data_IF_711389413664
#
_entry.id   IF_711389413664
#
_cell.length_a   1.000
_cell.length_b   1.000
_cell.length_c   1.000
_cell.angle_alpha   90.00
_cell.angle_beta   90.00
_cell.angle_gamma   90.00
#
_symmetry.space_group_name_H-M   'P 1'
#
loop_
_entity.id
_entity.type
_entity.pdbx_description
1 polymer ?
#
# COMPACT_ATOMS: atom_id res chain seq x y z
N UNK A 1 2.91 18.58 18.57
CA UNK A 1 2.57 18.16 17.39
C UNK A 1 1.64 16.64 17.48
N UNK A 2 0.58 16.58 16.66
CA UNK A 2 -0.34 15.38 16.85
C UNK A 2 0.64 14.38 16.21
N UNK A 3 0.74 12.80 16.93
CA UNK A 3 1.36 11.63 16.25
C UNK A 3 0.61 11.75 14.69
N UNK A 4 1.64 11.24 13.93
CA UNK A 4 1.06 10.98 12.17
C UNK A 4 0.12 9.66 12.91
N UNK A 5 -1.54 9.39 11.99
CA UNK A 5 -2.14 8.52 12.19
C UNK A 5 -2.05 7.66 10.79
N UNK A 6 -1.62 6.11 10.88
CA UNK A 6 -2.24 5.52 9.85
C UNK A 6 -3.54 4.27 10.32
N UNK A 7 -4.48 4.48 9.37
CA UNK A 7 -5.92 3.59 9.05
C UNK A 7 -5.86 3.07 8.33
N UNK A 8 -6.01 1.58 9.14
CA UNK A 8 -6.57 0.73 8.21
C UNK A 8 -6.68 -0.82 9.13
N UNK A 9 -7.75 -1.47 7.88
CA UNK A 9 -8.06 -2.89 8.67
C UNK A 9 -7.13 -3.69 9.56
N UNK A 10 -7.31 -4.38 9.91
CA UNK A 10 -6.34 -5.26 11.67
C UNK A 10 -6.18 -6.46 10.22
N UNK A 11 -5.77 -5.98 8.91
CA UNK A 11 -4.70 -7.52 8.24
C UNK A 11 -3.33 -6.46 7.67
N UNK A 12 -3.01 -6.98 6.57
CA UNK A 12 -1.92 -6.69 5.77
C UNK A 12 -2.40 -5.58 4.96
N UNK A 13 -2.98 -6.33 3.88
CA UNK A 13 -3.89 -5.28 2.71
C UNK A 13 -2.61 -4.56 1.51
N UNK A 14 -2.79 -3.18 1.51
CA UNK A 14 -2.43 -2.14 0.75
C UNK A 14 -1.86 -0.96 2.54
N UNK A 15 -1.99 -0.97 3.32
CA UNK A 15 -1.40 -0.70 4.01
C UNK A 15 0.03 -1.12 4.70
N UNK A 16 0.10 -2.12 4.08
CA UNK A 16 1.72 -3.45 4.87
C UNK A 16 2.71 -1.85 3.96
N UNK A 17 3.04 -1.57 2.98
CA UNK A 17 3.31 -0.83 2.42
C UNK A 17 4.11 0.64 2.89
N UNK A 18 3.04 0.73 3.42
CA UNK A 18 2.60 2.22 3.97
C UNK A 18 3.43 2.10 5.33
N UNK A 19 3.22 1.25 6.43
CA UNK A 19 4.11 1.08 7.73
C UNK A 19 5.29 0.32 7.79
N UNK A 20 6.13 -0.47 6.31
CA UNK A 20 7.33 -0.42 6.11
C UNK A 20 7.64 0.68 6.22
N UNK A 21 7.43 1.93 5.39
CA UNK A 21 8.12 3.07 4.87
C UNK A 21 7.87 4.04 6.14
N UNK A 22 6.64 3.76 7.03
CA UNK A 22 6.98 4.61 8.32
C UNK A 22 8.13 4.02 8.76
N UNK A 23 8.13 2.73 9.44
CA UNK A 23 9.12 2.05 10.38
C UNK A 23 10.78 2.37 9.64
N UNK A 24 10.60 2.16 8.29
CA UNK A 24 12.13 2.79 8.13
C UNK A 24 12.13 3.67 7.90
N UNK A 25 11.49 4.94 8.00
CA UNK A 25 11.98 6.18 7.89
C UNK A 25 12.37 6.92 9.69
N UNK A 26 11.96 5.60 10.74
CA UNK A 26 12.18 5.63 11.96
C UNK A 26 10.98 7.07 12.82
N UNK A 27 9.76 6.50 11.92
CA UNK A 27 8.65 7.53 12.83
C UNK A 27 7.93 6.58 13.56
N UNK A 28 7.42 7.72 15.10
CA UNK A 28 6.46 7.25 15.65
C UNK A 28 5.05 7.52 15.39
N UNK A 29 4.87 6.73 14.72
CA UNK A 29 3.53 6.75 14.74
C UNK A 29 2.13 5.84 15.23
N UNK A 30 0.97 6.59 15.39
CA UNK A 30 -0.30 5.67 15.66
C UNK A 30 -0.77 4.80 14.51
N UNK A 31 -0.76 3.42 14.74
CA UNK A 31 -1.68 2.47 13.69
C UNK A 31 -2.96 2.07 14.36
N UNK A 32 -4.10 3.30 13.71
CA UNK A 32 -5.54 2.47 13.85
C UNK A 32 -5.79 1.36 13.10
N UNK A 33 -5.78 0.47 13.69
CA UNK A 33 -6.83 -1.18 13.44
C UNK A 33 -7.69 -1.60 13.25
N UNK A 34 -8.76 -1.42 12.23
CA UNK A 34 -10.01 -1.71 12.33
C UNK A 34 -10.46 -3.50 11.92
N UNK A 35 -10.96 -4.10 13.85
CA UNK A 35 -11.16 -5.49 12.98
C UNK A 35 -12.10 -5.76 12.07
N UNK A 36 -11.96 -6.86 10.87
CA UNK A 36 -12.75 -6.72 9.94
C UNK A 36 -14.14 -7.71 10.36
N UNK A 37 -14.53 -8.34 11.50
CA UNK A 37 -15.47 -8.79 11.98
C UNK A 37 -15.71 -7.89 13.47
N UNK A 38 -16.44 -7.35 13.90
CA UNK A 38 -16.36 -6.71 15.19
C UNK A 38 -16.84 -7.30 16.21
N UNK A 39 -16.71 -8.95 15.96
CA UNK A 39 -17.84 -10.07 16.30
C UNK A 39 -17.11 -10.29 18.04
N UNK A 40 -16.04 -10.04 18.01
CA UNK A 40 -15.40 -10.75 19.60
C UNK A 40 -15.86 -9.54 20.82
N UNK A 41 -15.89 -8.42 20.80
CA UNK A 41 -15.67 -7.50 21.52
C UNK A 41 -16.33 -6.12 21.61
N UNK A 42 -17.47 -5.99 22.19
CA UNK A 42 -18.22 -4.23 21.87
C UNK A 42 -17.50 -3.36 21.44
N UNK A 43 -16.22 -2.83 22.65
CA UNK A 43 -15.70 -1.74 22.30
C UNK A 43 -14.26 -1.48 21.15
N UNK A 44 -14.15 -2.78 20.28
CA UNK A 44 -13.28 -2.06 19.44
C UNK A 44 -13.51 -1.07 18.36
N UNK A 45 -12.41 -0.77 18.06
CA UNK A 45 -12.94 0.05 16.92
C UNK A 45 -13.77 0.05 16.11
N UNK A 46 -14.37 1.08 15.45
CA UNK A 46 -15.72 0.49 14.35
C UNK A 46 -15.20 1.43 13.14
N UNK A 47 -14.90 1.44 11.99
CA UNK A 47 -14.77 2.14 10.37
C UNK A 47 -15.76 2.84 10.48
N UNK A 48 -16.74 2.27 10.77
CA UNK A 48 -17.93 3.12 10.13
C UNK A 48 -18.63 4.31 11.19
N UNK A 49 -18.05 4.46 12.47
CA UNK A 49 -18.21 5.08 13.09
C UNK A 49 -17.44 6.91 13.29
N UNK A 50 -15.68 5.78 12.41
CA UNK A 50 -14.78 6.86 11.72
C UNK A 50 -15.04 7.70 10.70
N UNK A 51 -15.72 7.22 10.04
CA UNK A 51 -15.59 7.19 8.60
C UNK A 51 -15.89 8.96 8.18
N UNK A 52 -16.48 9.34 8.71
CA UNK A 52 -17.22 10.34 8.44
C UNK A 52 -17.00 11.49 9.20
N UNK A 53 -15.82 11.00 10.12
CA UNK A 53 -15.60 12.07 11.24
C UNK A 53 -14.15 12.94 11.29
N UNK A 54 -13.40 11.51 10.90
CA UNK A 54 -12.04 12.51 10.61
C UNK A 54 -11.75 13.45 9.67
N UNK A 55 -12.51 13.88 8.65
CA UNK A 55 -12.90 14.82 7.80
C UNK A 55 -11.90 14.62 6.84
N UNK A 56 -11.71 13.34 6.09
CA UNK A 56 -11.11 13.18 5.22
C UNK A 56 -12.01 13.70 3.63
N UNK A 57 -11.18 13.63 2.42
CA UNK A 57 -12.54 14.33 1.42
C UNK A 57 -12.94 12.81 0.88
N UNK A 58 -12.62 12.25 0.54
CA UNK A 58 -12.99 11.03 0.11
C UNK A 58 -12.53 9.78 0.97
N UNK A 59 -13.56 9.46 2.35
CA UNK A 59 -13.71 8.18 2.79
C UNK A 59 -13.21 7.26 2.62
N UNK A 60 -12.31 6.47 2.93
CA UNK A 60 -11.61 4.86 2.30
C UNK A 60 -10.55 4.48 3.33
N UNK A 61 -10.18 3.73 2.91
CA UNK A 61 -9.08 2.74 3.80
C UNK A 61 -8.30 2.36 2.82
N UNK A 62 -6.73 2.50 2.93
CA UNK A 62 -6.30 2.87 4.16
C UNK A 62 -6.08 4.83 3.75
N UNK A 63 -6.45 4.92 5.17
CA UNK A 63 -6.09 6.84 5.75
C UNK A 63 -4.96 6.76 6.19
N UNK A 64 -4.04 8.08 6.20
CA UNK A 64 -3.40 8.67 6.70
C UNK A 64 -3.71 10.20 7.25
N UNK A 65 -3.47 10.69 8.41
CA UNK A 65 -3.31 11.75 9.11
C UNK A 65 -2.06 12.45 9.32
N UNK A 66 -1.58 13.59 9.11
CA UNK A 66 -0.29 14.27 9.22
C UNK A 66 -0.52 15.39 9.63
N UNK A 67 -0.73 15.80 11.16
CA UNK A 67 -1.70 17.26 11.03
C UNK A 67 -2.63 17.79 10.16
N UNK A 68 -2.18 18.44 9.01
CA UNK A 68 -3.37 18.93 8.49
C UNK A 68 -3.86 18.42 7.13
N UNK A 69 -3.02 17.03 6.86
CA UNK A 69 -2.58 16.34 5.76
C UNK A 69 -3.29 15.69 5.88
N UNK A 70 -4.63 15.51 4.94
CA UNK A 70 -5.26 14.06 5.35
C UNK A 70 -5.87 13.15 3.87
N UNK A 71 -5.27 12.25 3.81
CA UNK A 71 -5.08 11.40 2.58
C UNK A 71 -5.83 10.09 3.00
N UNK A 72 -6.84 9.76 1.57
CA UNK A 72 -6.46 8.13 1.16
C UNK A 72 -6.32 8.05 0.01
N UNK A 73 -6.16 6.86 -0.28
CA UNK A 73 -5.59 5.94 -1.97
C UNK A 73 -4.41 5.64 -0.95
N UNK A 74 -4.01 4.12 -1.47
CA UNK A 74 -2.56 3.79 -0.66
C UNK A 74 -1.55 4.59 -1.55
N UNK A 75 -1.48 4.39 -2.98
CA UNK A 75 -0.33 5.29 -3.49
C UNK A 75 0.13 6.59 -3.55
N UNK A 76 -1.33 7.67 -3.20
CA UNK A 76 -1.39 8.85 -2.83
C UNK A 76 -0.22 8.96 -1.80
N UNK A 77 -0.80 8.21 -0.61
CA UNK A 77 -0.52 8.16 0.73
C UNK A 77 1.51 7.54 0.65
N UNK A 78 1.60 6.77 0.11
CA UNK A 78 3.11 6.29 -0.10
C UNK A 78 4.05 7.39 -0.52
N UNK A 79 3.64 8.15 -1.52
CA UNK A 79 4.16 9.09 -2.62
C UNK A 79 3.94 9.86 -1.72
N UNK A 80 3.31 10.41 -0.94
CA UNK A 80 3.80 11.46 0.07
C UNK A 80 4.74 11.39 1.28
N UNK A 81 4.79 10.11 1.64
CA UNK A 81 5.25 9.85 2.67
C UNK A 81 7.11 9.96 1.76
N UNK A 82 6.97 9.33 1.27
CA UNK A 82 7.97 9.01 -0.07
C UNK A 82 8.77 10.34 -0.23
N UNK A 83 7.90 11.68 -0.65
CA UNK A 83 8.44 12.92 -0.33
C UNK A 83 9.12 13.30 0.65
N UNK A 84 8.13 13.29 1.55
CA UNK A 84 8.58 13.73 3.20
C UNK A 84 9.60 13.10 3.73
N UNK A 85 10.05 11.56 3.28
CA UNK A 85 11.36 11.24 3.87
C UNK A 85 12.63 10.78 2.56
N UNK A 86 12.33 11.73 1.48
CA UNK A 86 13.50 11.99 0.26
C UNK A 86 13.37 10.28 -0.14
N UNK A 87 12.76 9.66 -0.04
CA UNK A 87 12.66 8.56 -1.21
C UNK A 87 12.10 8.64 -2.45
N UNK A 88 12.08 9.62 -2.97
CA UNK A 88 12.03 9.86 -4.72
C UNK A 88 12.85 9.88 -5.35
N UNK A 89 12.79 9.70 -6.68
CA UNK A 89 13.90 10.05 -7.78
C UNK A 89 14.41 11.65 -7.73
N UNK A 90 15.24 12.05 -8.24
CA UNK A 90 15.84 13.22 -8.37
C UNK A 90 16.41 13.42 -9.40
N UNK A 91 15.87 12.53 -10.73
CA UNK A 91 15.68 13.22 -11.98
C UNK A 91 14.50 12.74 -12.61
N UNK A 92 14.29 13.24 -13.61
CA UNK A 92 12.68 13.09 -14.23
C UNK A 92 13.15 11.61 -14.51
N UNK A 93 13.69 11.24 -15.20
CA UNK A 93 13.97 9.44 -15.62
C UNK A 93 13.56 8.67 -14.57
N UNK A 94 14.45 9.06 -13.27
CA UNK A 94 14.22 8.11 -11.93
C UNK A 94 12.96 8.18 -11.30
N UNK A 95 12.30 9.29 -11.36
CA UNK A 95 11.09 9.65 -11.22
C UNK A 95 9.92 8.81 -12.49
N UNK A 96 10.42 8.69 -13.66
CA UNK A 96 9.41 8.06 -14.56
C UNK A 96 9.34 6.39 -13.89
N UNK A 97 10.99 5.74 -13.73
CA UNK A 97 10.86 4.45 -13.32
C UNK A 97 10.51 4.36 -12.16
N UNK A 98 10.29 4.75 -11.59
CA UNK A 98 9.45 4.67 -10.37
C UNK A 98 7.41 4.92 -10.32
N UNK A 99 6.95 5.84 -10.91
CA UNK A 99 5.97 5.97 -10.84
C UNK A 99 5.65 4.56 -11.81
N UNK A 100 6.37 4.16 -12.60
CA UNK A 100 6.05 2.81 -13.75
C UNK A 100 6.20 1.69 -13.01
N UNK A 101 7.01 1.21 -12.49
CA UNK A 101 7.24 0.77 -11.47
C UNK A 101 6.00 0.18 -10.37
N UNK A 102 5.88 1.41 -9.23
CA UNK A 102 4.64 1.21 -8.86
C UNK A 102 3.32 0.82 -9.35
N UNK A 103 3.07 1.22 -10.68
CA UNK A 103 1.68 0.82 -11.67
C UNK A 103 2.23 -0.60 -11.78
N UNK A 104 2.89 -0.85 -12.24
CA UNK A 104 2.99 -2.73 -12.73
C UNK A 104 2.57 -3.05 -11.34
N UNK A 105 3.25 -3.32 -9.93
CA UNK A 105 3.35 -3.60 -8.75
C UNK A 105 1.88 -3.75 -8.32
N UNK A 106 0.97 -2.44 -8.53
CA UNK A 106 -0.13 -2.20 -8.51
C UNK A 106 -1.12 -3.20 -8.95
N UNK A 107 -0.69 -3.59 -10.38
CA UNK A 107 -1.37 -4.72 -11.54
C UNK A 107 -1.66 -5.97 -11.05
N UNK A 108 0.30 -6.22 -10.37
CA UNK A 108 0.49 -7.27 -10.22
C UNK A 108 -0.27 -7.56 -8.51
N UNK A 109 -0.35 -6.76 -7.77
CA UNK A 109 -1.17 -7.17 -6.68
C UNK A 109 -2.71 -7.19 -6.77
N UNK A 110 -3.26 -6.30 -7.56
CA UNK A 110 -4.23 -6.56 -7.72
C UNK A 110 -5.37 -7.57 -8.53
N UNK A 111 -4.63 -7.93 -9.43
CA UNK A 111 -4.58 -8.90 -10.41
C UNK A 111 -4.61 -10.70 -9.40
N UNK A 112 -3.57 -10.56 -8.24
CA UNK A 112 -3.75 -11.20 -7.25
C UNK A 112 -4.86 -11.11 -6.54
N UNK A 113 -4.93 -10.56 -6.03
CA UNK A 113 -6.41 -9.69 -5.02
C UNK A 113 -7.58 -10.26 -6.12
N UNK A 114 -7.87 -10.06 -6.87
CA UNK A 114 -9.26 -10.79 -7.89
C UNK A 114 -9.24 -12.19 -8.02
N UNK A 115 -8.07 -12.89 -8.02
CA UNK A 115 -7.82 -14.13 -7.77
C UNK A 115 -8.76 -14.72 -6.57
N UNK A 116 -7.97 -13.99 -5.57
CA UNK A 116 -8.27 -14.45 -3.97
C UNK A 116 -9.42 -14.28 -3.35
N UNK A 117 -9.74 -13.30 -4.17
CA UNK A 117 -11.27 -12.86 -3.44
C UNK A 117 -12.40 -13.48 -4.53
N UNK A 118 -12.03 -14.16 -5.66
CA UNK A 118 -13.25 -14.94 -6.96
C UNK A 118 -14.06 -15.95 -6.24
N UNK A 119 -14.16 -16.26 -5.17
CA UNK A 119 -15.14 -17.03 -4.55
C UNK A 119 -15.27 -18.11 -5.12
N UNK A 120 -16.36 -19.05 -5.31
CA UNK A 120 -16.59 -20.14 -6.46
C UNK A 120 -15.26 -20.42 -7.45
N UNK A 121 -14.98 -19.71 -7.88
CA UNK A 121 -14.31 -19.63 -9.13
C UNK A 121 -12.28 -19.72 -8.82
N UNK A 122 -12.30 -19.37 -7.16
CA UNK A 122 -10.67 -19.67 -6.81
C UNK A 122 -10.00 -20.65 -7.60
N UNK A 123 -10.31 -21.89 -7.42
CA UNK A 123 -9.41 -22.90 -7.84
C UNK A 123 -9.21 -22.84 -9.19
N UNK A 124 -10.35 -22.38 -10.14
CA UNK A 124 -9.94 -22.54 -11.62
C UNK A 124 -8.77 -21.35 -11.78
N UNK A 125 -9.41 -20.24 -11.28
CA UNK A 125 -8.52 -18.64 -11.68
C UNK A 125 -7.34 -18.78 -10.90
N UNK A 126 -7.24 -19.40 -9.92
CA UNK A 126 -5.51 -19.60 -9.44
C UNK A 126 -4.51 -20.64 -10.17
N UNK A 127 -5.39 -21.54 -10.74
CA UNK A 127 -4.59 -22.64 -12.01
C UNK A 127 -4.04 -21.60 -12.76
N UNK A 128 -5.05 -20.86 -13.66
CA UNK A 128 -4.92 -20.13 -14.43
C UNK A 128 -3.42 -18.73 -14.46
N UNK A 129 -3.83 -18.66 -13.39
CA UNK A 129 -2.95 -17.72 -12.66
C UNK A 129 -1.47 -17.55 -12.45
N UNK A 130 -1.64 -19.02 -11.87
CA UNK A 130 -0.01 -20.04 -11.73
C UNK A 130 0.57 -20.25 -12.98
N UNK A 131 -0.33 -20.25 -13.95
CA UNK A 131 0.33 -20.63 -15.27
C UNK A 131 0.82 -19.26 -16.01
N UNK A 132 0.18 -18.28 -16.18
CA UNK A 132 1.45 -17.00 -16.30
C UNK A 132 1.99 -16.27 -15.22
N UNK A 133 2.04 -16.69 -14.31
CA UNK A 133 2.68 -15.90 -12.76
C UNK A 133 4.24 -15.88 -13.10
N UNK A 134 5.04 -17.21 -13.92
CA UNK A 134 6.26 -17.05 -14.29
C UNK A 134 6.71 -15.68 -15.12
N UNK A 135 6.00 -15.84 -16.48
CA UNK A 135 6.02 -15.27 -17.73
C UNK A 135 6.27 -13.71 -16.49
N UNK A 136 5.43 -13.11 -15.79
CA UNK A 136 5.54 -11.86 -15.24
C UNK A 136 6.46 -11.82 -14.71
N UNK A 137 6.65 -12.38 -13.43
CA UNK A 137 7.96 -12.82 -12.79
C UNK A 137 9.57 -12.22 -13.57
N UNK A 138 8.97 -12.74 -14.60
CA UNK A 138 10.28 -13.10 -15.43
C UNK A 138 10.59 -11.32 -16.14
N UNK A 139 9.72 -10.91 -16.49
CA UNK A 139 9.53 -8.74 -16.68
C UNK A 139 9.98 -8.22 -16.04
N UNK A 140 9.47 -8.72 -14.52
CA UNK A 140 9.73 -7.59 -13.29
C UNK A 140 11.11 -7.84 -12.87
N UNK A 141 11.90 -9.00 -13.13
CA UNK A 141 13.25 -9.70 -12.91
C UNK A 141 14.20 -8.74 -13.96
N UNK A 142 13.67 -8.99 -15.46
CA UNK A 142 14.29 -8.32 -16.48
C UNK A 142 14.39 -6.92 -15.92
N UNK A 143 13.55 -6.46 -15.84
CA UNK A 143 13.07 -4.94 -15.76
C UNK A 143 14.51 -4.00 -14.88
N UNK A 144 13.90 -5.62 -13.31
CA UNK A 144 14.98 -5.17 -12.27
C UNK A 144 16.41 -4.85 -12.36
N UNK A 145 16.74 -6.11 -13.41
CA UNK A 145 18.53 -6.62 -13.85
C UNK A 145 19.29 -6.19 -12.54
N UNK A 146 19.98 -6.10 -12.94
CA UNK A 146 21.66 -6.31 -11.56
C UNK A 146 21.46 -5.31 -10.62
N UNK A 147 20.21 -4.25 -10.45
CA UNK A 147 19.89 -3.35 -9.61
C UNK A 147 19.63 -3.78 -8.44
N UNK A 148 20.32 -3.28 -7.26
CA UNK A 148 19.61 -3.37 -5.80
C UNK A 148 17.98 -3.68 -5.34
N UNK A 149 17.86 -1.83 -5.85
CA UNK A 149 16.53 -1.71 -5.82
C UNK A 149 15.80 -1.08 -6.93
N UNK A 150 14.62 -0.26 -7.39
CA UNK A 150 14.31 -0.08 -8.62
C UNK A 150 14.75 0.91 -9.05
N UNK A 151 15.57 1.68 -8.35
CA UNK A 151 16.39 2.55 -9.14
C UNK A 151 17.98 2.41 -8.37
N UNK A 152 18.42 1.30 -8.44
CA UNK A 152 19.94 1.26 -8.25
C UNK A 152 20.41 0.88 -6.75
N UNK A 153 20.90 1.35 -6.03
CA UNK A 153 21.96 0.95 -5.15
C UNK A 153 20.94 1.70 -3.75
N UNK A 154 19.91 3.18 -3.81
CA UNK A 154 19.33 3.47 -3.15
C UNK A 154 18.05 3.20 -3.19
N UNK A 155 16.96 3.03 -2.04
CA UNK A 155 15.89 2.53 -1.57
C UNK A 155 14.93 3.61 -2.10
N UNK A 156 13.67 3.23 -2.16
CA UNK A 156 12.60 4.57 -2.53
C UNK A 156 11.02 3.90 -2.13
#
# INVERSE_FOLDING_TARGET
>A
MSKLVLGYWNIRGPAAPISYLLHYADVDFEYKQYPIEPALESDAPKWENDKCTLGLDFPSLPYLIDGDVKLTQSLAILRYLARKYKLVGETEEETTRLEWTEQQLVDGYTGLAKVAYSGSEYDKNREEYLKNLPAKLELLTKFLGDRKFTLGDKLT
#
